data_IF_032384862244
#
_entry.id   IF_032384862244
#
_cell.length_a   1.000
_cell.length_b   1.000
_cell.length_c   1.000
_cell.angle_alpha   90.00
_cell.angle_beta   90.00
_cell.angle_gamma   90.00
#
_symmetry.space_group_name_H-M   'P 1'
#
loop_
_entity.id
_entity.type
_entity.pdbx_description
1 polymer ?
#
# COMPACT_ATOMS: atom_id res chain seq x y z
N UNK A 1 -33.96 -62.91 51.03
CA UNK A 1 -33.22 -63.07 49.97
C UNK A 1 -33.02 -62.28 49.06
N UNK A 2 -31.57 -62.16 48.68
CA UNK A 2 -31.39 -61.60 47.38
C UNK A 2 -31.97 -61.59 46.17
N UNK A 3 -31.84 -60.90 45.16
CA UNK A 3 -31.09 -59.74 44.50
C UNK A 3 -32.43 -59.33 43.56
N UNK A 4 -32.39 -58.15 42.72
CA UNK A 4 -31.00 -57.48 41.75
C UNK A 4 -31.57 -55.90 42.04
N UNK A 5 -30.49 -55.08 41.87
CA UNK A 5 -30.24 -53.72 41.22
C UNK A 5 -30.48 -53.86 39.75
N UNK A 6 -31.26 -53.12 38.60
CA UNK A 6 -30.89 -52.82 37.51
C UNK A 6 -30.71 -51.20 37.37
N UNK A 7 -29.64 -50.74 37.30
CA UNK A 7 -29.65 -49.30 36.95
C UNK A 7 -29.35 -49.18 35.13
N UNK A 8 -30.53 -48.42 34.84
CA UNK A 8 -30.50 -48.27 33.55
C UNK A 8 -29.42 -47.04 33.40
N UNK A 9 -28.22 -46.79 32.60
CA UNK A 9 -27.28 -45.76 32.68
C UNK A 9 -27.62 -45.12 31.23
N UNK A 10 -28.19 -44.30 31.09
CA UNK A 10 -28.67 -43.80 29.22
C UNK A 10 -27.26 -43.18 29.24
N UNK A 11 -26.85 -43.16 28.29
CA UNK A 11 -25.66 -41.98 27.91
C UNK A 11 -25.73 -41.05 27.18
N UNK A 12 -25.51 -40.19 27.87
CA UNK A 12 -25.53 -38.84 27.09
C UNK A 12 -25.08 -38.47 25.74
N UNK A 13 -25.58 -38.35 24.81
CA UNK A 13 -25.34 -37.43 23.50
C UNK A 13 -25.25 -36.42 23.77
N UNK A 14 -23.79 -35.89 23.85
CA UNK A 14 -23.24 -34.96 23.64
C UNK A 14 -23.22 -34.16 22.00
N UNK A 15 -24.43 -33.86 21.44
CA UNK A 15 -24.12 -33.30 19.40
C UNK A 15 -22.93 -32.45 20.19
N UNK A 16 -21.34 -32.71 19.55
CA UNK A 16 -20.85 -31.18 19.72
C UNK A 16 -20.77 -30.76 18.09
N UNK A 17 -21.09 -29.87 18.21
CA UNK A 17 -21.28 -28.95 17.25
C UNK A 17 -20.28 -28.18 16.61
N UNK A 18 -19.21 -29.20 15.91
CA UNK A 18 -18.07 -28.21 15.62
C UNK A 18 -18.10 -27.40 14.19
N UNK A 19 -18.47 -26.33 14.47
CA UNK A 19 -18.45 -25.45 13.64
C UNK A 19 -17.23 -25.53 13.31
N UNK A 20 -16.52 -25.82 11.84
CA UNK A 20 -15.04 -25.47 11.38
C UNK A 20 -15.53 -24.32 10.76
N UNK A 21 -14.88 -23.02 11.82
CA UNK A 21 -14.62 -21.88 10.32
C UNK A 21 -13.36 -21.99 9.80
N UNK A 22 -13.44 -22.66 8.97
CA UNK A 22 -12.54 -22.09 7.99
C UNK A 22 -12.36 -21.22 7.97
N UNK A 23 -11.34 -20.36 8.65
CA UNK A 23 -10.91 -19.05 8.24
C UNK A 23 -9.82 -19.59 6.63
N UNK A 24 -10.50 -18.29 6.08
CA UNK A 24 -10.33 -18.17 4.44
C UNK A 24 -8.81 -17.52 4.90
N UNK A 25 -8.33 -18.34 4.78
CA UNK A 25 -6.27 -17.46 4.34
C UNK A 25 -6.26 -16.68 2.91
N UNK A 26 -6.71 -16.07 2.96
CA UNK A 26 -6.87 -15.16 1.83
C UNK A 26 -4.82 -14.44 1.73
N UNK A 27 -4.14 -15.73 0.39
CA UNK A 27 -3.04 -15.39 0.52
C UNK A 27 -3.33 -14.04 -0.46
N UNK A 28 -2.97 -13.35 0.28
CA UNK A 28 -3.01 -11.84 -0.37
C UNK A 28 -1.85 -11.52 -1.16
N UNK A 29 -1.92 -10.93 -2.43
CA UNK A 29 -0.62 -10.79 -3.17
C UNK A 29 0.67 -9.64 -3.00
N UNK A 30 0.29 -9.46 -1.35
CA UNK A 30 1.15 -8.21 -0.99
C UNK A 30 1.40 -8.35 0.36
N UNK A 31 2.36 -7.78 0.70
CA UNK A 31 2.75 -8.11 1.88
C UNK A 31 3.00 -6.56 2.90
N UNK A 32 2.36 -6.46 3.76
CA UNK A 32 2.37 -4.49 4.37
C UNK A 32 3.43 -4.66 6.02
N UNK A 33 4.44 -4.00 5.93
CA UNK A 33 5.31 -4.16 6.68
C UNK A 33 5.70 -2.55 7.37
N UNK A 34 5.11 -2.45 9.03
CA UNK A 34 4.99 -1.26 9.83
C UNK A 34 6.47 -0.66 9.27
N UNK A 35 6.47 0.77 9.17
CA UNK A 35 7.44 1.37 9.09
C UNK A 35 8.04 1.71 10.80
N UNK A 36 9.71 1.48 11.22
CA UNK A 36 10.08 1.16 12.45
C UNK A 36 10.43 2.99 13.11
N UNK A 37 9.45 2.84 14.28
CA UNK A 37 9.07 4.23 14.87
C UNK A 37 10.05 5.21 14.92
N UNK A 38 11.42 4.11 15.00
CA UNK A 38 12.56 5.65 15.57
C UNK A 38 13.41 5.59 14.29
N UNK A 39 13.04 5.52 13.41
CA UNK A 39 13.46 5.65 11.97
C UNK A 39 13.07 6.96 11.00
N UNK A 40 13.61 8.09 11.41
CA UNK A 40 13.51 9.28 10.03
C UNK A 40 13.13 8.72 8.80
N UNK A 41 11.83 9.65 8.50
CA UNK A 41 11.51 9.13 6.87
C UNK A 41 12.84 9.46 6.12
N UNK A 42 13.24 9.02 4.84
CA UNK A 42 14.32 9.65 3.90
C UNK A 42 13.90 10.68 3.38
N UNK A 43 14.99 11.80 3.34
CA UNK A 43 14.27 12.49 2.36
C UNK A 43 13.77 11.65 0.59
N UNK A 44 12.99 12.75 0.21
CA UNK A 44 13.09 12.34 -1.24
C UNK A 44 12.59 14.02 -1.84
N UNK A 45 13.92 14.04 -2.92
CA UNK A 45 13.99 15.13 -3.69
C UNK A 45 14.34 14.89 -5.09
N UNK A 46 13.41 15.12 -6.05
CA UNK A 46 13.32 14.31 -7.47
C UNK A 46 12.79 15.72 -8.19
N UNK A 47 12.97 15.53 -9.77
CA UNK A 47 12.43 15.94 -10.36
C UNK A 47 11.45 15.07 -11.18
N UNK A 48 9.92 14.93 -11.70
CA UNK A 48 9.41 14.57 -12.80
C UNK A 48 9.49 14.25 -14.35
N UNK A 49 9.27 13.61 -14.77
CA UNK A 49 9.24 13.58 -16.65
C UNK A 49 8.65 15.11 -16.93
N UNK A 50 7.94 15.89 -16.42
CA UNK A 50 7.12 17.53 -16.46
C UNK A 50 8.45 18.19 -16.20
N UNK A 51 9.62 17.91 -15.51
CA UNK A 51 10.94 18.49 -14.87
C UNK A 51 10.23 19.75 -13.31
N UNK A 52 8.80 19.05 -13.02
CA UNK A 52 8.32 20.13 -11.70
C UNK A 52 9.23 18.79 -10.52
N UNK A 53 10.11 19.90 -9.70
CA UNK A 53 10.40 19.66 -8.70
C UNK A 53 9.69 19.26 -7.47
N UNK A 54 9.58 18.17 -6.77
CA UNK A 54 9.14 17.75 -5.61
C UNK A 54 10.10 17.06 -4.77
N UNK A 55 9.44 17.41 -3.53
CA UNK A 55 10.06 16.95 -2.18
C UNK A 55 8.54 16.64 -1.07
N UNK A 56 9.19 15.81 -0.64
CA UNK A 56 8.37 15.09 0.21
C UNK A 56 8.35 15.97 1.78
N UNK A 57 9.15 16.85 2.28
CA UNK A 57 8.82 18.11 2.66
C UNK A 57 7.74 19.18 2.87
N UNK A 58 7.67 19.34 1.77
CA UNK A 58 6.80 20.08 0.67
C UNK A 58 5.46 19.83 0.68
N UNK A 59 5.15 18.13 1.45
CA UNK A 59 4.00 18.11 1.07
C UNK A 59 3.25 17.40 2.52
N UNK A 60 3.78 17.94 3.70
CA UNK A 60 2.92 18.20 4.71
C UNK A 60 1.50 18.51 4.99
N UNK A 61 0.96 17.98 5.30
CA UNK A 61 -0.92 18.46 5.55
C UNK A 61 -1.49 17.49 3.99
N UNK A 62 -0.43 16.77 3.59
CA UNK A 62 -1.70 15.75 2.43
C UNK A 62 -0.63 14.22 2.52
N UNK A 63 -1.88 13.17 2.90
CA UNK A 63 -0.99 11.95 2.50
C UNK A 63 -0.47 11.93 1.31
N UNK A 64 0.86 10.90 1.17
CA UNK A 64 1.46 10.66 0.23
C UNK A 64 2.20 9.24 0.33
N UNK A 65 1.78 8.27 -0.93
CA UNK A 65 1.94 7.45 -1.57
C UNK A 65 3.06 7.45 -2.78
N UNK A 66 4.37 6.56 -1.88
CA UNK A 66 6.00 6.75 -2.83
C UNK A 66 5.87 5.05 -3.68
N UNK A 67 5.15 5.04 -4.51
CA UNK A 67 5.09 4.04 -5.04
C UNK A 67 6.33 3.95 -5.90
N UNK A 68 7.04 2.58 -6.13
CA UNK A 68 8.26 2.12 -6.44
C UNK A 68 8.00 1.30 -7.61
N UNK A 69 7.84 1.53 -9.04
CA UNK A 69 7.97 0.66 -10.42
C UNK A 69 8.84 0.75 -11.05
N UNK A 70 9.03 -0.04 -12.11
CA UNK A 70 9.44 0.04 -13.83
C UNK A 70 8.61 -0.51 -15.16
N UNK A 71 8.78 -0.03 -16.17
CA UNK A 71 8.17 -0.78 -17.25
C UNK A 71 8.24 -2.00 -17.41
N UNK A 72 9.19 -2.80 -17.01
CA UNK A 72 9.16 -4.35 -16.89
C UNK A 72 8.51 -5.17 -16.20
N UNK A 73 7.83 -4.41 -15.21
CA UNK A 73 7.37 -4.94 -13.79
C UNK A 73 5.81 -5.36 -13.74
N UNK A 74 5.47 -6.71 -14.68
CA UNK A 74 4.51 -6.58 -15.02
C UNK A 74 3.04 -6.48 -13.70
N UNK A 75 3.44 -6.68 -12.52
CA UNK A 75 2.53 -6.45 -11.27
C UNK A 75 2.02 -4.98 -10.96
N UNK A 76 3.48 -4.49 -11.32
CA UNK A 76 3.61 -2.64 -11.38
C UNK A 76 2.63 -2.15 -12.60
N UNK A 77 2.66 -2.98 -13.47
CA UNK A 77 1.52 -2.21 -14.42
C UNK A 77 0.16 -2.75 -14.21
N UNK A 78 -0.23 -3.53 -13.81
CA UNK A 78 -1.53 -3.82 -13.35
C UNK A 78 -2.48 -3.66 -12.13
N UNK A 79 -1.89 -2.87 -10.87
CA UNK A 79 -1.94 -1.88 -10.21
C UNK A 79 -1.83 -0.37 -10.39
N UNK A 80 -1.34 0.14 -11.71
CA UNK A 80 -1.37 1.51 -12.10
C UNK A 80 -2.55 1.95 -12.12
N UNK A 81 -3.26 1.64 -12.88
CA UNK A 81 -4.72 2.36 -13.20
C UNK A 81 -5.63 2.32 -11.79
N UNK A 82 -5.46 1.56 -10.82
CA UNK A 82 -6.10 1.34 -9.34
C UNK A 82 -5.28 2.73 -8.93
N UNK A 83 -4.19 2.84 -8.51
CA UNK A 83 -3.65 4.12 -7.83
C UNK A 83 -3.77 5.29 -8.83
N UNK A 84 -4.13 5.56 -10.28
CA UNK A 84 -4.83 6.67 -10.31
C UNK A 84 -5.79 6.90 -9.94
N UNK A 85 -6.92 5.81 -10.35
CA UNK A 85 -8.42 5.90 -9.50
C UNK A 85 -8.43 6.29 -8.38
N UNK A 86 -7.47 5.82 -7.46
CA UNK A 86 -6.99 6.54 -6.01
C UNK A 86 -6.97 8.08 -5.72
N UNK A 87 -5.86 8.46 -6.68
CA UNK A 87 -4.89 9.76 -6.50
C UNK A 87 -6.59 10.60 -7.40
N UNK A 88 -7.28 10.36 -8.10
CA UNK A 88 -7.89 11.37 -8.43
C UNK A 88 -9.52 11.27 -7.49
N UNK A 89 -9.77 10.19 -6.70
CA UNK A 89 -10.75 9.69 -5.69
C UNK A 89 -10.43 11.37 -5.05
N UNK A 90 -9.33 10.88 -4.24
CA UNK A 90 -9.25 12.07 -2.80
C UNK A 90 -8.56 13.28 -3.62
N UNK A 91 -7.86 13.70 -4.75
CA UNK A 91 -7.72 14.92 -5.20
C UNK A 91 -6.09 15.18 -4.63
N UNK A 92 -5.54 16.25 -5.29
CA UNK A 92 -4.56 16.72 -4.75
C UNK A 92 -3.92 17.37 -3.28
N UNK A 93 -5.25 17.85 -3.18
CA UNK A 93 -5.39 18.54 -1.30
C UNK A 93 -5.52 17.60 -0.38
N UNK A 94 -5.60 16.60 -0.79
CA UNK A 94 -5.46 15.04 0.39
C UNK A 94 -4.65 14.36 0.39
N UNK A 95 -4.21 13.61 -1.27
CA UNK A 95 -3.61 12.43 -1.34
C UNK A 95 -2.84 12.99 -2.87
N UNK A 96 -1.46 12.85 -2.48
CA UNK A 96 -0.09 12.93 -3.99
C UNK A 96 0.13 11.34 -3.66
N UNK A 97 0.40 10.76 -5.21
CA UNK A 97 0.92 9.52 -5.21
C UNK A 97 1.94 10.24 -6.21
N UNK A 98 3.34 9.85 -5.92
CA UNK A 98 4.68 9.56 -6.51
C UNK A 98 4.83 8.51 -6.98
N UNK A 99 4.89 8.55 -8.29
CA UNK A 99 5.58 6.86 -9.15
C UNK A 99 6.71 7.08 -9.66
N UNK A 100 7.70 6.58 -8.51
CA UNK A 100 9.22 6.72 -8.58
C UNK A 100 9.16 5.22 -9.74
N UNK A 101 9.98 6.17 -11.16
CA UNK A 101 10.32 4.95 -11.76
C UNK A 101 12.17 4.68 -11.23
N UNK A 102 12.45 3.23 -11.74
CA UNK A 102 13.51 2.74 -11.13
C UNK A 102 14.37 2.47 -12.12
N UNK A 103 15.72 3.41 -12.20
CA UNK A 103 16.40 2.51 -13.51
C UNK A 103 16.29 2.86 -14.91
N UNK A 104 15.46 3.24 -14.87
CA UNK A 104 15.23 3.22 -16.76
C UNK A 104 15.53 4.44 -16.80
N UNK A 105 15.61 5.22 -18.15
CA UNK A 105 15.68 6.69 -18.47
C UNK A 105 15.05 7.31 -18.92
N UNK A 106 14.86 8.74 -18.77
CA UNK A 106 13.56 9.23 -19.21
C UNK A 106 12.71 9.27 -20.31
N UNK A 107 13.66 8.73 -21.67
CA UNK A 107 12.74 8.25 -22.78
C UNK A 107 12.07 7.06 -22.78
N UNK A 108 12.69 6.21 -21.77
CA UNK A 108 12.39 4.65 -21.67
C UNK A 108 10.70 5.24 -20.57
N UNK A 109 10.88 5.80 -19.26
CA UNK A 109 9.53 5.89 -18.79
C UNK A 109 8.52 7.14 -19.48
N UNK A 110 8.75 7.88 -20.52
CA UNK A 110 8.07 8.75 -21.19
C UNK A 110 7.33 7.90 -22.09
N UNK A 111 7.98 6.98 -22.97
CA UNK A 111 7.20 5.86 -24.13
C UNK A 111 6.11 5.30 -23.17
N UNK A 112 6.35 4.82 -21.89
CA UNK A 112 5.69 3.81 -21.19
C UNK A 112 4.27 4.84 -20.84
N UNK A 113 4.44 6.11 -20.25
CA UNK A 113 3.69 6.74 -19.98
C UNK A 113 2.61 7.07 -21.01
N UNK A 114 3.24 7.58 -22.42
CA UNK A 114 2.31 8.11 -23.65
C UNK A 114 1.94 6.59 -23.89
N UNK A 115 2.13 5.72 -23.43
CA UNK A 115 1.41 4.33 -24.00
C UNK A 115 0.62 3.79 -23.39
N UNK A 116 0.27 4.04 -22.05
CA UNK A 116 -0.39 3.74 -20.79
C UNK A 116 -1.44 4.71 -20.58
N UNK A 117 -1.35 6.00 -20.63
CA UNK A 117 -2.41 6.98 -20.07
C UNK A 117 -2.25 7.54 -18.69
N UNK A 118 -0.99 6.89 -18.17
CA UNK A 118 -0.25 7.01 -16.94
C UNK A 118 -0.01 8.58 -16.60
N UNK A 119 -0.72 9.01 -15.43
CA UNK A 119 -1.39 10.81 -15.47
C UNK A 119 -0.27 10.75 -13.91
N UNK A 120 -0.39 10.04 -13.23
CA UNK A 120 0.82 10.08 -12.10
C UNK A 120 2.09 11.36 -12.22
N UNK A 121 2.59 11.53 -11.18
CA UNK A 121 4.22 12.57 -11.35
C UNK A 121 4.89 10.95 -11.43
N UNK A 122 5.23 11.16 -12.70
CA UNK A 122 6.33 10.20 -12.43
C UNK A 122 8.06 10.29 -12.57
N UNK A 123 8.54 10.44 -11.29
CA UNK A 123 10.08 10.75 -10.69
C UNK A 123 10.82 9.44 -11.52
N UNK A 124 12.21 10.39 -11.73
CA UNK A 124 13.15 9.40 -12.04
C UNK A 124 14.57 8.90 -11.25
N UNK A 125 14.35 7.81 -10.94
CA UNK A 125 15.50 7.30 -10.37
C UNK A 125 16.52 6.23 -10.97
N UNK A 126 17.20 7.06 -12.07
CA UNK A 126 18.24 6.50 -13.05
C UNK A 126 19.19 5.77 -12.56
N UNK A 127 19.87 5.70 -11.17
CA UNK A 127 21.05 5.77 -10.63
C UNK A 127 20.38 4.63 -9.56
N UNK A 128 19.37 4.45 -9.23
CA UNK A 128 18.53 3.39 -8.55
C UNK A 128 18.95 4.30 -6.62
N UNK A 129 18.96 5.90 -6.88
CA UNK A 129 19.60 6.25 -5.43
C UNK A 129 18.49 6.58 -4.57
N UNK A 130 17.15 6.87 -5.07
CA UNK A 130 16.07 6.88 -4.29
C UNK A 130 15.14 5.37 -3.50
N UNK A 131 15.73 4.75 -4.16
CA UNK A 131 15.20 3.11 -3.62
C UNK A 131 15.48 2.92 -2.91
N UNK A 132 17.10 2.49 -3.02
CA UNK A 132 18.40 2.62 -1.79
C UNK A 132 18.13 3.31 -0.64
N UNK A 133 18.08 4.34 -1.17
CA UNK A 133 17.64 5.48 0.36
C UNK A 133 16.27 4.86 1.14
N UNK A 134 15.15 4.40 0.32
CA UNK A 134 14.34 3.82 1.04
C UNK A 134 14.37 2.49 0.62
N UNK A 135 15.24 1.89 1.06
CA UNK A 135 15.68 0.21 1.24
C UNK A 135 14.72 -0.64 0.31
N UNK A 136 14.03 -0.35 -0.69
CA UNK A 136 13.36 -0.86 -1.33
C UNK A 136 14.50 -1.44 -2.40
N UNK A 137 13.21 -2.93 -3.21
CA UNK A 137 14.48 -3.79 -3.27
C UNK A 137 13.19 -4.92 -4.66
N UNK A 138 12.46 -4.80 -3.79
CA UNK A 138 11.03 -5.67 -4.68
C UNK A 138 10.63 -4.92 -5.08
N UNK A 139 9.47 -4.66 -6.54
CA UNK A 139 8.37 -3.89 -7.28
C UNK A 139 6.91 -5.05 -7.73
N UNK A 140 6.15 -4.30 -7.19
CA UNK A 140 6.09 -2.80 -6.65
C UNK A 140 6.38 -2.74 -4.90
N UNK A 141 6.80 -1.43 -4.80
CA UNK A 141 6.86 -1.47 -3.71
C UNK A 141 6.28 0.24 -3.36
N UNK A 142 4.94 0.51 -2.55
CA UNK A 142 4.31 1.79 -2.00
C UNK A 142 4.53 1.92 -0.42
N UNK A 143 5.15 3.13 -0.57
CA UNK A 143 5.32 3.75 0.32
C UNK A 143 3.99 4.72 1.77
N UNK A 144 3.36 4.14 2.19
CA UNK A 144 2.24 4.94 2.97
C UNK A 144 2.77 5.84 3.71
N UNK A 145 2.63 7.43 3.47
CA UNK A 145 2.98 8.60 4.34
C UNK A 145 2.08 9.12 5.19
N UNK A 146 1.54 9.49 6.12
CA UNK A 146 0.59 10.48 6.87
C UNK A 146 0.52 12.00 6.23
N UNK A 147 -0.15 12.25 6.37
CA UNK A 147 -0.80 13.49 6.34
C UNK A 147 0.61 14.54 7.13
N UNK A 148 0.47 13.77 8.51
CA UNK A 148 1.69 14.60 9.51
C UNK A 148 3.14 14.83 9.20
N UNK A 149 3.37 13.96 7.59
CA UNK A 149 4.80 13.53 7.74
C UNK A 149 5.80 12.34 7.69
N UNK A 150 4.61 11.54 8.69
CA UNK A 150 5.36 10.23 9.23
C UNK A 150 4.90 9.29 8.60
N UNK A 151 6.34 8.07 8.03
CA UNK A 151 6.22 7.12 7.15
C UNK A 151 5.12 5.86 8.32
N UNK A 152 4.46 5.34 7.81
CA UNK A 152 3.72 4.50 8.84
C UNK A 152 3.46 3.21 8.38
N UNK A 153 3.75 2.32 6.98
CA UNK A 153 4.22 1.31 6.80
C UNK A 153 5.05 1.07 5.01
N UNK A 154 5.15 -0.08 4.52
CA UNK A 154 5.43 -0.10 3.17
C UNK A 154 4.39 -1.59 2.84
N UNK A 155 3.57 -0.94 1.68
CA UNK A 155 3.22 -2.60 0.66
C UNK A 155 3.98 -2.85 -0.04
N UNK A 156 4.23 -4.26 -0.49
CA UNK A 156 5.30 -4.54 -1.01
C UNK A 156 4.15 -5.90 -2.30
N UNK A 157 4.45 -6.23 -3.29
CA UNK A 157 3.23 -6.79 -4.16
C UNK A 157 2.41 -5.59 -4.15
N UNK A 158 1.48 -6.30 -5.34
CA UNK A 158 0.64 -5.80 -6.02
C UNK A 158 -0.93 -5.51 -5.52
N UNK A 159 -1.29 -4.34 -5.03
CA UNK A 159 -2.75 -4.09 -4.45
C UNK A 159 -3.75 -3.68 -5.85
N UNK A 160 -4.76 -4.03 -5.32
CA UNK A 160 -6.21 -3.31 -6.09
C UNK A 160 -6.36 -1.81 -5.00
N UNK A 161 -5.58 -0.64 -5.34
CA UNK A 161 -6.04 0.65 -4.52
C UNK A 161 -6.90 1.42 -4.56
N UNK A 162 -8.29 0.77 -5.46
CA UNK A 162 -9.48 1.30 -4.99
C UNK A 162 -10.40 0.54 -4.21
N UNK A 163 -9.69 -1.06 -3.97
CA UNK A 163 -10.50 -1.62 -3.29
C UNK A 163 -10.08 -1.70 -1.24
N UNK A 164 -11.28 -2.42 -1.01
CA UNK A 164 -11.52 -2.30 0.78
C UNK A 164 -10.03 -2.40 1.63
N UNK A 165 -9.15 -3.15 0.87
CA UNK A 165 -7.65 -3.26 1.54
C UNK A 165 -7.02 -2.11 1.69
N UNK A 166 -6.82 -1.69 0.67
CA UNK A 166 -6.52 -0.12 0.45
C UNK A 166 -6.92 0.93 1.56
N UNK A 167 -8.39 1.03 1.38
CA UNK A 167 -8.90 1.97 1.92
C UNK A 167 -8.47 1.87 3.32
N UNK A 168 -8.63 0.57 3.73
CA UNK A 168 -8.26 0.69 5.31
C UNK A 168 -6.89 0.83 5.56
N UNK A 169 -6.05 0.75 4.77
CA UNK A 169 -4.81 1.64 4.61
C UNK A 169 -4.46 2.96 4.40
N UNK A 170 -5.33 3.82 3.61
CA UNK A 170 -5.21 5.09 3.18
C UNK A 170 -6.07 5.70 3.99
N UNK A 171 -7.34 5.44 4.19
CA UNK A 171 -8.45 6.67 4.72
C UNK A 171 -7.53 6.99 6.28
N UNK A 172 -6.88 5.86 7.15
CA UNK A 172 -6.23 7.00 8.35
C UNK A 172 -5.34 7.75 7.82
N UNK A 173 -4.36 7.45 6.96
CA UNK A 173 -3.30 8.82 6.36
C UNK A 173 -3.77 9.88 6.36
N UNK A 174 -5.07 10.36 5.62
CA UNK A 174 -5.38 11.75 5.11
C UNK A 174 -6.03 12.22 6.02
N UNK A 175 -6.98 11.21 7.16
CA UNK A 175 -7.40 11.81 8.28
C UNK A 175 -6.45 12.68 9.64
N UNK A 176 -5.14 12.42 9.06
CA UNK A 176 -4.30 12.43 10.36
C UNK A 176 -3.79 14.21 9.87
N UNK A 177 -4.05 14.60 8.71
CA UNK A 177 -4.39 16.13 8.78
C UNK A 177 -4.95 17.15 9.73
N UNK A 178 -4.07 17.67 10.22
CA UNK A 178 -4.59 19.24 11.14
C UNK A 178 -6.02 19.71 10.66
N UNK A 179 -6.85 19.36 11.21
CA UNK A 179 -8.36 19.93 10.32
C UNK A 179 -8.72 21.20 10.63
N UNK A 180 -8.33 22.14 9.63
CA UNK A 180 -8.55 23.23 9.35
C UNK A 180 -10.23 24.02 10.18
N UNK A 181 -9.82 24.29 10.82
CA UNK A 181 -10.82 25.21 11.89
C UNK A 181 -11.22 25.83 10.83
N UNK A 182 -12.93 25.69 10.45
CA UNK A 182 -13.22 26.77 9.50
C UNK A 182 -14.17 28.43 10.50
#
# INVERSE_FOLDING_TARGET
>A
MQSHAMRAVWPAVLAMAVVLVTARVHAQGFDVTPWPTRQAAPTLQARDLHGQRWDLASLRGKAVLINFWASWCAPCLVEMPSLQALARRHGPEQLVVLAVNFRESAPTAQRFVQRTGLELPVLLDPAGAIARQWKVKVFPTTVLVAADGRVQALVRGELDWTGPQAAALVEPLVRTAPQKTR
#
